data_IF_856168834527
#
_entry.id   IF_856168834527
#
_cell.length_a   1.000
_cell.length_b   1.000
_cell.length_c   1.000
_cell.angle_alpha   90.00
_cell.angle_beta   90.00
_cell.angle_gamma   90.00
#
_symmetry.space_group_name_H-M   'P 1'
#
loop_
_entity.id
_entity.type
_entity.pdbx_description
1 polymer ?
#
# COMPACT_ATOMS: atom_id res chain seq x y z
N UNK A 1 41.12 5.74 -11.95
CA UNK A 1 41.20 6.36 -11.05
C UNK A 1 39.32 6.72 -10.90
N UNK A 2 38.64 6.12 -10.00
CA UNK A 2 37.31 6.37 -9.66
C UNK A 2 37.02 5.69 -8.40
N UNK A 3 37.39 6.19 -7.45
CA UNK A 3 37.26 5.24 -6.06
C UNK A 3 37.34 5.97 -4.77
N UNK A 4 36.36 6.65 -5.01
CA UNK A 4 36.44 8.05 -3.71
C UNK A 4 35.06 8.21 -3.95
N UNK A 5 33.96 8.75 -4.84
CA UNK A 5 32.42 9.26 -4.34
C UNK A 5 31.43 8.50 -3.68
N UNK A 6 31.68 7.22 -3.60
CA UNK A 6 30.37 6.30 -3.23
C UNK A 6 31.11 6.16 -1.46
N UNK A 7 31.66 6.42 -0.65
CA UNK A 7 31.52 6.45 0.30
C UNK A 7 30.63 7.10 1.76
N UNK A 8 29.91 8.54 0.61
CA UNK A 8 29.09 9.80 1.62
C UNK A 8 27.67 9.19 0.90
N UNK A 9 27.47 7.95 0.48
CA UNK A 9 25.80 7.78 -0.39
C UNK A 9 25.11 8.17 1.22
N UNK A 10 23.72 8.95 1.25
CA UNK A 10 22.81 8.88 2.76
C UNK A 10 22.55 7.21 2.65
N UNK A 11 22.17 6.66 3.53
CA UNK A 11 21.30 5.52 3.64
C UNK A 11 20.36 5.58 2.80
N UNK A 12 19.61 6.67 2.78
CA UNK A 12 18.62 6.22 1.95
C UNK A 12 18.71 5.84 -0.05
N UNK A 13 19.64 6.65 -0.16
CA UNK A 13 20.34 6.22 -1.55
C UNK A 13 20.92 4.65 -1.79
N UNK A 14 21.65 4.20 -0.51
CA UNK A 14 22.62 3.39 -0.71
C UNK A 14 21.00 2.00 -0.64
N UNK A 15 20.04 2.50 0.12
CA UNK A 15 18.74 1.33 0.03
C UNK A 15 18.08 1.48 -1.42
N UNK A 16 18.42 2.40 -2.38
CA UNK A 16 17.93 2.67 -3.78
C UNK A 16 18.39 1.75 -4.51
N UNK A 17 19.72 1.91 -4.25
CA UNK A 17 20.28 1.76 -5.09
C UNK A 17 21.29 0.27 -5.12
N UNK A 18 20.83 -0.68 -3.38
CA UNK A 18 20.71 -2.10 -3.29
C UNK A 18 19.54 -2.69 -3.65
N UNK A 19 18.19 -1.83 -3.64
CA UNK A 19 17.09 -2.86 -4.47
C UNK A 19 17.26 -2.85 -6.16
N UNK A 20 17.72 -1.91 -6.51
CA UNK A 20 18.41 -2.08 -8.21
C UNK A 20 19.20 -2.93 -8.64
N UNK A 21 20.00 -3.51 -7.84
CA UNK A 21 21.05 -4.12 -7.88
C UNK A 21 20.60 -5.68 -7.90
N UNK A 22 19.40 -5.76 -6.72
CA UNK A 22 18.95 -6.87 -6.40
C UNK A 22 17.66 -7.54 -7.63
N UNK A 23 16.99 -6.39 -8.45
CA UNK A 23 16.39 -6.66 -9.29
C UNK A 23 17.31 -6.75 -10.93
N UNK A 24 18.31 -6.36 -10.78
CA UNK A 24 19.14 -6.61 -11.84
C UNK A 24 20.02 -8.22 -11.95
N UNK A 25 20.70 -8.02 -10.47
CA UNK A 25 21.69 -9.21 -10.32
C UNK A 25 20.98 -10.64 -9.78
N UNK A 26 19.63 -10.39 -8.89
CA UNK A 26 19.29 -11.25 -8.25
C UNK A 26 19.93 -10.84 -6.82
N UNK A 27 19.90 -12.74 -5.80
CA UNK A 27 20.64 -12.28 -4.69
C UNK A 27 22.36 -12.03 -4.22
N UNK A 28 21.51 -11.27 -3.60
CA UNK A 28 23.61 -10.67 -3.25
C UNK A 28 23.80 -10.92 -1.88
N UNK A 29 25.06 -11.09 -1.46
CA UNK A 29 25.78 -11.66 -0.23
C UNK A 29 25.87 -10.09 0.40
N UNK A 30 25.86 -10.34 1.62
CA UNK A 30 26.46 -9.20 2.50
C UNK A 30 28.20 -8.93 2.01
N UNK A 31 28.87 -9.28 2.06
CA UNK A 31 30.06 -9.38 1.96
C UNK A 31 30.47 -8.51 0.70
N UNK A 32 30.12 -8.87 -0.64
CA UNK A 32 29.87 -8.53 -1.76
C UNK A 32 29.17 -6.60 -1.58
N UNK A 33 28.10 -6.51 -1.10
CA UNK A 33 27.40 -5.63 -0.94
C UNK A 33 27.96 -3.90 -0.62
N UNK A 34 28.58 -4.47 0.89
CA UNK A 34 29.92 -4.52 1.92
C UNK A 34 31.04 -3.64 1.13
N UNK A 35 31.79 -4.36 0.33
CA UNK A 35 33.25 -4.29 -0.55
C UNK A 35 32.18 -3.22 -2.10
N UNK A 36 31.45 -3.17 -2.18
CA UNK A 36 30.73 -2.31 -3.50
C UNK A 36 30.42 -0.48 -3.14
N UNK A 37 29.93 -0.77 -1.61
CA UNK A 37 29.82 0.58 -1.42
C UNK A 37 31.08 1.00 -0.36
N UNK A 38 32.23 0.22 -0.24
CA UNK A 38 32.83 0.45 0.82
C UNK A 38 32.69 1.18 2.12
N UNK A 39 31.75 0.77 2.46
CA UNK A 39 30.84 0.39 3.90
C UNK A 39 30.99 -0.77 4.70
N UNK A 40 31.18 -0.89 6.30
CA UNK A 40 31.22 -1.91 6.67
C UNK A 40 29.90 -3.00 6.82
N UNK A 41 30.44 -4.33 7.14
CA UNK A 41 29.21 -5.05 7.20
C UNK A 41 28.05 -4.46 8.19
N UNK A 42 28.50 -4.16 8.78
CA UNK A 42 27.88 -3.54 10.49
C UNK A 42 26.61 -2.47 9.48
N UNK A 43 27.13 -1.44 8.65
CA UNK A 43 26.86 -0.50 7.92
C UNK A 43 25.18 -1.16 6.90
N UNK A 44 25.97 -2.07 6.19
CA UNK A 44 24.99 -3.10 5.39
C UNK A 44 23.96 -3.44 6.26
N UNK A 45 24.22 -4.39 7.48
CA UNK A 45 23.00 -5.11 8.56
C UNK A 45 22.12 -3.64 8.38
N UNK A 46 22.28 -2.86 8.74
CA UNK A 46 21.51 -1.65 9.22
C UNK A 46 20.15 -1.58 8.44
N UNK A 47 21.27 -1.01 7.07
CA UNK A 47 20.16 -0.52 5.66
C UNK A 47 19.10 -1.79 5.42
N UNK A 48 19.69 -3.58 5.21
CA UNK A 48 19.39 -4.51 5.89
C UNK A 48 18.12 -4.79 5.86
N UNK A 49 18.21 -4.07 7.31
CA UNK A 49 17.19 -4.07 8.47
C UNK A 49 16.29 -3.46 8.26
N UNK A 50 16.26 -2.73 8.15
CA UNK A 50 15.12 -1.17 7.57
C UNK A 50 14.41 -1.65 6.12
N UNK A 51 14.92 -2.34 5.27
CA UNK A 51 14.41 -2.53 4.26
C UNK A 51 13.49 -3.85 4.28
N UNK A 52 14.06 -4.51 5.12
CA UNK A 52 13.75 -6.13 5.93
C UNK A 52 12.07 -5.93 6.11
N UNK A 53 12.36 -4.74 7.85
CA UNK A 53 11.30 -4.73 8.81
C UNK A 53 10.16 -3.69 7.32
N UNK A 54 10.39 -3.17 6.23
CA UNK A 54 9.75 -2.89 5.66
C UNK A 54 8.74 -3.40 4.23
N UNK A 55 9.15 -4.67 4.96
CA UNK A 55 8.92 -6.05 3.79
C UNK A 55 9.93 -5.79 2.18
N UNK A 56 10.71 -4.99 1.94
CA UNK A 56 11.19 -4.70 0.74
C UNK A 56 12.07 -6.01 0.26
N UNK A 57 12.81 -6.60 1.39
CA UNK A 57 13.87 -8.17 0.64
C UNK A 57 13.74 -9.17 1.55
N UNK A 58 14.13 -9.82 1.64
CA UNK A 58 14.12 -10.96 2.37
C UNK A 58 15.66 -11.29 2.49
N UNK A 59 16.21 -11.67 4.00
CA UNK A 59 17.13 -12.40 5.05
C UNK A 59 17.27 -13.86 4.16
N UNK A 60 18.13 -14.38 3.69
CA UNK A 60 19.03 -15.31 3.79
C UNK A 60 20.24 -16.06 4.23
N UNK A 61 20.96 -17.15 4.21
CA UNK A 61 21.82 -17.09 4.95
C UNK A 61 22.92 -16.47 4.85
N UNK A 62 23.52 -15.43 5.17
CA UNK A 62 24.91 -14.53 3.82
C UNK A 62 24.53 -13.44 3.24
N UNK A 63 23.08 -13.56 2.94
CA UNK A 63 22.68 -12.49 1.92
C UNK A 63 21.88 -12.25 2.20
N UNK A 64 20.79 -11.29 1.09
CA UNK A 64 19.64 -11.14 0.85
C UNK A 64 19.30 -11.16 -0.72
N UNK A 65 17.36 -11.29 -0.77
CA UNK A 65 16.87 -11.20 -2.08
C UNK A 65 15.31 -10.37 -2.01
N UNK A 66 15.42 -10.30 -3.17
CA UNK A 66 13.68 -9.77 -3.25
C UNK A 66 12.80 -10.75 -2.89
N UNK A 67 11.44 -10.66 -2.23
CA UNK A 67 10.81 -11.32 -2.01
C UNK A 67 9.88 -11.93 -3.44
N UNK A 68 9.49 -12.71 -3.57
CA UNK A 68 9.10 -13.60 -4.88
C UNK A 68 8.06 -12.89 -5.54
N UNK A 69 8.35 -12.63 -6.68
CA UNK A 69 6.89 -11.63 -7.04
C UNK A 69 5.26 -11.85 -6.74
N UNK A 70 5.48 -13.19 -6.55
CA UNK A 70 4.05 -13.42 -5.78
C UNK A 70 3.81 -12.70 -4.11
N UNK A 71 4.62 -12.81 -3.75
CA UNK A 71 4.75 -12.12 -2.52
C UNK A 71 4.88 -10.22 -2.29
N UNK A 72 5.46 -10.23 -3.24
CA UNK A 72 5.67 -8.63 -3.06
C UNK A 72 3.67 -8.40 -3.78
N UNK A 73 3.70 -8.68 -5.21
CA UNK A 73 1.86 -8.08 -5.07
C UNK A 73 1.39 -8.41 -4.05
N UNK A 74 1.26 -9.48 -3.22
CA UNK A 74 0.12 -10.06 -2.05
C UNK A 74 -0.05 -8.59 -0.88
N UNK A 75 1.31 -8.21 -1.01
CA UNK A 75 1.46 -6.73 0.15
C UNK A 75 1.54 -5.20 -0.29
N UNK A 76 1.35 -5.34 -1.67
CA UNK A 76 1.18 -3.79 -2.27
C UNK A 76 -0.18 -3.66 -2.70
N UNK A 77 -0.57 -2.47 -3.05
CA UNK A 77 -1.63 -2.23 -3.27
C UNK A 77 -1.60 -2.16 -4.95
N UNK A 78 -2.73 -3.01 -5.96
CA UNK A 78 -2.76 -2.84 -6.95
C UNK A 78 -2.46 -1.85 -7.33
N UNK A 79 -3.06 -1.05 -7.02
CA UNK A 79 -3.59 0.66 -7.26
C UNK A 79 -1.96 1.61 -6.68
N UNK A 80 -2.04 2.34 -5.62
CA UNK A 80 -1.05 2.94 -5.55
C UNK A 80 0.36 2.44 -4.60
N UNK A 81 0.79 0.95 -5.14
CA UNK A 81 2.04 0.29 -4.61
C UNK A 81 2.50 0.42 -3.35
N UNK A 82 1.98 1.16 -2.61
CA UNK A 82 2.27 1.30 -0.96
C UNK A 82 1.80 -0.12 -0.24
N UNK A 83 2.48 -0.34 0.45
CA UNK A 83 2.43 -1.56 1.66
C UNK A 83 0.93 -1.77 1.92
N UNK A 84 0.45 -3.02 1.93
CA UNK A 84 -1.00 -2.72 2.70
C UNK A 84 -1.00 -2.98 4.42
N UNK A 85 -1.91 -2.13 4.54
CA UNK A 85 -1.81 -2.46 6.29
C UNK A 85 -3.42 -3.11 6.30
N UNK A 86 -3.49 -4.60 6.94
CA UNK A 86 -4.21 -5.42 6.55
C UNK A 86 -5.77 -5.13 7.27
N UNK A 87 -5.71 -3.92 8.30
CA UNK A 87 -7.12 -3.41 8.76
C UNK A 87 -7.53 -2.39 7.67
N UNK A 88 -7.61 -1.81 6.98
CA UNK A 88 -7.86 -1.04 6.42
C UNK A 88 -7.99 -1.76 4.43
N UNK A 89 -7.18 -2.88 4.13
CA UNK A 89 -7.20 -3.84 2.61
C UNK A 89 -8.96 -3.73 2.52
N UNK A 90 -8.71 -4.19 1.78
CA UNK A 90 -9.57 -3.80 0.20
C UNK A 90 -9.71 -5.24 -0.18
N UNK A 91 -10.50 -5.97 -0.62
CA UNK A 91 -10.16 -7.05 -2.43
C UNK A 91 -10.84 -6.50 -2.81
N UNK A 92 -10.54 -6.76 -4.57
CA UNK A 92 -11.59 -6.51 -5.59
C UNK A 92 -11.24 -7.79 -6.17
N UNK A 93 -12.77 -8.64 -6.55
CA UNK A 93 -12.59 -9.85 -7.17
C UNK A 93 -13.54 -10.12 -8.27
N UNK A 94 -12.31 -10.72 -9.58
CA UNK A 94 -12.49 -9.87 -10.96
C UNK A 94 -13.70 -11.36 -11.23
N UNK A 95 -14.61 -11.03 -12.35
CA UNK A 95 -15.25 -12.23 -12.90
C UNK A 95 -14.64 -13.55 -13.37
N UNK A 96 -13.28 -13.71 -13.61
CA UNK A 96 -12.36 -14.05 -13.85
C UNK A 96 -11.80 -14.62 -12.67
N UNK A 97 -12.14 -14.42 -11.17
CA UNK A 97 -12.07 -14.86 -9.77
C UNK A 97 -10.65 -14.89 -9.27
N UNK A 98 -9.95 -14.02 -10.17
CA UNK A 98 -8.39 -13.16 -9.97
C UNK A 98 -8.50 -12.35 -8.47
N UNK A 99 -8.14 -11.98 -7.26
CA UNK A 99 -8.30 -11.65 -6.46
C UNK A 99 -6.97 -10.34 -6.40
N UNK A 100 -7.66 -8.89 -6.62
CA UNK A 100 -6.82 -7.82 -6.42
C UNK A 100 -6.73 -7.28 -5.35
N UNK A 101 -5.14 -6.67 -4.21
CA UNK A 101 -5.46 -6.14 -2.87
C UNK A 101 -5.51 -4.63 -3.07
N UNK A 102 -6.20 -3.95 -2.26
CA UNK A 102 -6.18 -2.49 -2.39
C UNK A 102 -5.55 -1.82 -0.68
N UNK A 103 -5.22 -0.86 -0.78
CA UNK A 103 -4.51 -0.78 0.61
C UNK A 103 -6.09 0.14 1.72
N UNK A 104 -6.53 0.81 0.92
CA UNK A 104 -8.19 1.09 1.19
C UNK A 104 -9.07 1.29 0.55
N UNK A 105 -10.22 1.98 0.58
CA UNK A 105 -11.86 2.49 0.01
C UNK A 105 -11.51 3.30 -1.01
N UNK A 106 -10.35 4.47 -0.90
CA UNK A 106 -9.80 5.45 -2.07
C UNK A 106 -9.72 4.70 -3.26
N UNK A 107 -8.60 3.59 -3.11
CA UNK A 107 -7.73 2.94 -4.12
C UNK A 107 -8.33 1.86 -4.52
N UNK A 108 -9.50 0.92 -3.80
CA UNK A 108 -10.00 0.30 -4.65
C UNK A 108 -11.26 0.80 -5.29
N UNK A 109 -11.92 1.99 -5.09
CA UNK A 109 -12.49 2.47 -6.13
C UNK A 109 -12.03 3.45 -7.24
N UNK A 110 -11.19 4.04 -6.98
CA UNK A 110 -9.81 3.80 -8.17
C UNK A 110 -10.04 3.00 -9.22
N UNK A 111 -9.35 2.11 -8.54
CA UNK A 111 -9.19 0.72 -9.58
C UNK A 111 -10.31 0.02 -10.06
N UNK A 112 -11.83 -0.01 -8.90
CA UNK A 112 -13.04 0.07 -9.58
C UNK A 112 -13.21 0.27 -10.53
N UNK A 113 -13.06 1.72 -10.85
CA UNK A 113 -13.45 2.54 -12.08
C UNK A 113 -12.44 2.22 -13.43
N UNK A 114 -11.63 1.97 -12.87
CA UNK A 114 -10.72 1.19 -14.25
C UNK A 114 -10.80 0.71 -14.94
N UNK A 115 -11.40 -0.67 -14.36
CA UNK A 115 -12.07 -2.16 -14.71
C UNK A 115 -13.26 -2.53 -14.26
N UNK A 116 -14.28 -1.72 -14.13
CA UNK A 116 -15.74 -2.16 -13.88
C UNK A 116 -16.27 -2.96 -14.43
N UNK A 117 -16.08 -3.00 -15.93
CA UNK A 117 -16.49 -4.56 -16.19
C UNK A 117 -16.16 -6.13 -15.72
N UNK A 118 -15.02 -5.98 -15.19
CA UNK A 118 -14.06 -7.03 -15.10
C UNK A 118 -14.55 -7.21 -13.22
N UNK A 119 -14.62 -6.56 -12.71
CA UNK A 119 -14.94 -6.72 -11.21
C UNK A 119 -16.11 -6.92 -10.86
N UNK A 120 -16.42 -8.20 -10.32
CA UNK A 120 -17.45 -8.90 -9.93
C UNK A 120 -17.86 -8.52 -8.22
N UNK A 121 -17.01 -8.18 -7.60
CA UNK A 121 -17.17 -8.06 -5.86
C UNK A 121 -15.89 -7.22 -4.91
N UNK A 122 -16.36 -6.55 -4.55
CA UNK A 122 -15.38 -5.36 -3.60
C UNK A 122 -15.73 -5.76 -2.25
N UNK A 123 -15.03 -6.37 -1.83
CA UNK A 123 -14.83 -7.22 -0.10
C UNK A 123 -13.84 -6.19 0.82
N UNK A 124 -14.93 -5.56 1.60
CA UNK A 124 -13.65 -5.27 2.81
C UNK A 124 -13.97 -5.08 3.64
N UNK A 125 -13.60 -4.67 5.04
CA UNK A 125 -14.01 -4.30 6.25
C UNK A 125 -14.68 -3.61 7.22
N UNK A 126 -15.29 -3.79 7.79
CA UNK A 126 -16.05 -2.47 9.32
C UNK A 126 -15.47 -1.97 9.85
N UNK A 127 -14.91 -0.59 9.81
CA UNK A 127 -13.94 0.12 10.57
C UNK A 127 -14.22 -0.05 12.00
N UNK A 128 -15.30 -0.88 12.58
CA UNK A 128 -14.97 -0.84 14.02
C UNK A 128 -14.86 -2.53 14.58
N UNK A 129 -15.56 -3.08 14.14
CA UNK A 129 -15.51 -4.53 13.77
C UNK A 129 -14.98 -5.32 13.58
N UNK A 130 -13.79 -5.00 12.26
CA UNK A 130 -13.18 -5.76 11.71
C UNK A 130 -13.74 -7.19 10.68
N UNK A 131 -15.22 -7.13 10.62
CA UNK A 131 -16.23 -7.64 9.78
C UNK A 131 -15.89 -7.54 8.52
N UNK A 132 -16.28 -9.03 7.96
CA UNK A 132 -15.61 -8.54 6.35
C UNK A 132 -17.03 -8.42 5.73
N UNK A 133 -17.18 -7.30 4.72
CA UNK A 133 -18.22 -6.87 4.31
C UNK A 133 -18.14 -6.92 2.64
N UNK A 134 -19.36 -6.84 1.95
CA UNK A 134 -19.30 -6.44 0.77
C UNK A 134 -19.73 -4.77 0.16
N UNK A 135 -18.79 -4.21 -0.68
CA UNK A 135 -18.70 -2.63 -0.30
C UNK A 135 -20.64 -2.57 -0.34
N UNK A 136 -20.90 -3.17 -1.47
CA UNK A 136 -22.51 -3.36 -2.31
C UNK A 136 -23.20 -3.26 -0.47
N UNK A 137 -23.30 -3.33 0.33
CA UNK A 137 -24.09 -3.71 1.61
C UNK A 137 -23.42 -2.82 2.18
N UNK A 138 -22.35 -2.18 2.19
CA UNK A 138 -21.81 -1.34 3.51
C UNK A 138 -22.26 0.52 3.52
N UNK A 139 -22.13 1.12 4.29
CA UNK A 139 -22.35 2.46 4.42
C UNK A 139 -20.61 3.20 4.53
N UNK A 140 -20.50 3.78 4.40
CA UNK A 140 -19.18 4.79 4.13
C UNK A 140 -19.53 5.94 4.05
N UNK A 141 -18.33 6.62 5.38
CA UNK A 141 -18.31 7.56 5.51
C UNK A 141 -17.03 8.97 5.37
N UNK A 142 -17.53 9.67 3.95
CA UNK A 142 -16.28 10.17 3.31
C UNK A 142 -16.07 11.78 4.20
N UNK A 143 -15.18 12.18 4.22
CA UNK A 143 -14.17 13.59 4.21
C UNK A 143 -14.34 13.81 5.97
N UNK A 144 -14.13 12.32 6.58
CA UNK A 144 -14.18 12.84 8.12
C UNK A 144 -12.89 13.21 8.95
N UNK A 145 -13.31 14.08 9.98
CA UNK A 145 -12.20 14.92 10.28
C UNK A 145 -11.59 13.64 11.38
N UNK A 146 -10.47 12.96 10.61
CA UNK A 146 -9.77 11.58 10.96
C UNK A 146 -8.95 11.50 10.15
N UNK A 147 -7.42 11.11 10.64
CA UNK A 147 -6.65 10.75 9.81
C UNK A 147 -5.78 9.39 9.91
N UNK A 148 -6.18 8.30 9.32
CA UNK A 148 -6.38 6.67 9.03
C UNK A 148 -4.56 6.84 8.59
N UNK A 149 -4.02 7.88 8.01
CA UNK A 149 -2.57 7.53 7.43
C UNK A 149 -2.50 6.33 6.07
N UNK A 150 -4.13 6.80 5.02
CA UNK A 150 -4.63 6.00 4.31
C UNK A 150 -4.15 6.86 2.93
N UNK A 151 -4.97 6.94 1.95
CA UNK A 151 -5.29 7.79 0.82
C UNK A 151 -6.21 8.66 1.04
N UNK A 152 -6.25 9.65 0.08
CA UNK A 152 -7.12 10.76 0.35
C UNK A 152 -7.70 10.96 -0.99
N UNK A 153 -9.20 11.40 -0.52
CA UNK A 153 -10.27 11.47 0.15
C UNK A 153 -9.94 10.27 1.10
N UNK A 154 -10.72 10.36 2.24
CA UNK A 154 -10.60 8.66 3.21
C UNK A 154 -12.37 8.42 2.68
N UNK A 155 -12.25 7.11 2.63
CA UNK A 155 -13.65 6.53 2.54
C UNK A 155 -13.86 5.33 3.87
N UNK A 156 -14.54 5.73 5.11
CA UNK A 156 -14.60 4.55 6.62
C UNK A 156 -15.38 3.61 6.04
N UNK A 157 -15.95 2.44 5.81
CA UNK A 157 -16.80 1.33 5.50
C UNK A 157 -17.43 1.34 6.92
N UNK A 158 -18.66 0.85 7.08
CA UNK A 158 -19.49 0.45 8.18
C UNK A 158 -20.86 -0.37 8.37
N UNK A 159 -21.07 -1.14 8.39
CA UNK A 159 -22.11 -2.40 8.95
C UNK A 159 -22.98 -1.70 8.16
N UNK A 160 -23.29 -1.04 9.49
CA UNK A 160 -24.38 -0.48 10.05
C UNK A 160 -25.10 1.15 9.85
N UNK A 161 -25.96 1.59 9.48
CA UNK A 161 -25.76 2.90 9.45
C UNK A 161 -25.76 3.72 11.01
N UNK A 162 -26.24 3.11 11.99
CA UNK A 162 -26.06 3.21 13.22
C UNK A 162 -24.52 3.86 13.43
N UNK A 163 -24.02 3.25 13.36
CA UNK A 163 -22.62 3.06 13.33
C UNK A 163 -21.55 3.80 12.78
N UNK A 164 -22.34 4.16 11.90
CA UNK A 164 -21.54 5.60 10.66
C UNK A 164 -21.93 6.90 11.23
N UNK A 165 -23.65 6.85 11.75
CA UNK A 165 -24.14 8.27 12.05
C UNK A 165 -23.52 8.22 13.59
N UNK A 166 -23.27 7.42 14.42
CA UNK A 166 -22.36 7.65 16.08
C UNK A 166 -21.37 8.12 15.68
N UNK A 167 -20.15 7.67 14.54
CA UNK A 167 -18.89 7.67 14.15
C UNK A 167 -18.93 9.82 13.39
N UNK A 168 -20.39 9.91 13.05
CA UNK A 168 -20.08 10.58 11.78
C UNK A 168 -20.26 12.33 13.13
N UNK A 169 -20.77 12.26 14.14
CA UNK A 169 -21.40 12.64 15.38
C UNK A 169 -19.87 13.39 15.83
N UNK A 170 -19.08 12.78 15.86
CA UNK A 170 -17.78 12.82 16.47
C UNK A 170 -16.47 13.45 15.16
N UNK A 171 -16.75 12.89 14.34
CA UNK A 171 -15.66 13.33 13.01
C UNK A 171 -16.32 14.02 12.00
N UNK A 172 -17.47 14.48 12.07
CA UNK A 172 -17.88 14.79 10.62
C UNK A 172 -18.06 14.17 9.50
N UNK A 173 -18.07 14.50 8.40
CA UNK A 173 -18.59 13.83 7.02
C UNK A 173 -19.49 14.01 6.30
N UNK A 174 -19.52 12.46 5.10
CA UNK A 174 -21.31 12.48 4.97
C UNK A 174 -21.15 11.10 4.63
N UNK A 175 -22.20 10.77 4.90
CA UNK A 175 -22.18 8.99 4.81
C UNK A 175 -23.14 9.00 3.95
N UNK A 176 -22.61 7.47 3.22
CA UNK A 176 -22.93 7.54 1.73
C UNK A 176 -23.18 6.27 1.14
N UNK A 177 -23.71 5.15 0.11
CA UNK A 177 -23.43 3.87 -0.40
C UNK A 177 -22.16 4.09 -0.89
N UNK A 178 -21.59 3.07 -1.72
CA UNK A 178 -20.36 2.78 -2.23
C UNK A 178 -20.51 3.29 -3.70
N UNK A 179 -21.43 3.53 -4.60
CA UNK A 179 -21.73 4.51 -5.78
C UNK A 179 -21.15 5.96 -5.29
N UNK A 180 -21.87 6.61 -4.18
CA UNK A 180 -21.88 7.98 -3.73
C UNK A 180 -20.60 8.04 -3.62
N UNK A 181 -20.07 7.15 -2.77
CA UNK A 181 -18.52 7.28 -2.46
C UNK A 181 -17.44 7.57 -3.38
N UNK A 182 -17.95 6.66 -4.34
CA UNK A 182 -17.08 7.04 -6.17
C UNK A 182 -17.19 7.95 -6.49
N UNK A 183 -18.65 8.06 -7.16
CA UNK A 183 -18.74 9.93 -7.26
C UNK A 183 -17.64 10.45 -6.39
N UNK A 184 -17.85 11.21 -5.12
CA UNK A 184 -17.33 11.62 -4.32
C UNK A 184 -15.39 11.85 -4.81
N UNK A 185 -15.16 10.50 -4.50
CA UNK A 185 -13.52 10.56 -4.88
C UNK A 185 -12.85 10.66 -5.69
N UNK A 186 -13.87 10.50 -7.01
CA UNK A 186 -13.89 10.59 -8.66
C UNK A 186 -13.75 11.89 -8.89
N UNK A 187 -14.38 13.36 -8.50
CA UNK A 187 -14.67 14.55 -8.82
C UNK A 187 -13.34 15.12 -7.80
N UNK A 188 -13.09 14.76 -6.86
CA UNK A 188 -12.17 15.21 -5.28
C UNK A 188 -10.49 14.86 -6.62
N UNK A 189 -10.95 13.73 -7.15
CA UNK A 189 -9.55 13.60 -7.51
C UNK A 189 -9.49 14.69 -8.84
N UNK A 190 -10.18 15.49 -9.71
CA UNK A 190 -10.06 16.05 -10.51
C UNK A 190 -9.39 17.35 -10.07
N UNK A 191 -9.64 17.61 -8.52
CA UNK A 191 -9.20 18.98 -8.46
C UNK A 191 -8.31 18.89 -7.64
N UNK A 192 -7.30 17.79 -8.04
CA UNK A 192 -5.85 17.33 -7.33
C UNK A 192 -5.72 16.58 -6.13
N UNK A 193 -6.10 15.46 -6.42
CA UNK A 193 -6.14 14.28 -5.59
C UNK A 193 -4.35 14.22 -5.50
N UNK A 194 -3.60 14.06 -3.77
CA UNK A 194 -2.31 14.03 -3.95
C UNK A 194 -1.75 12.49 -3.82
N UNK A 195 -2.43 11.61 -4.58
CA UNK A 195 -2.06 10.14 -4.89
C UNK A 195 -1.08 10.24 -6.33
N UNK A 196 -0.15 10.67 -6.06
CA UNK A 196 0.91 10.59 -7.07
C UNK A 196 1.70 9.32 -7.22
N UNK A 197 1.24 8.87 -8.28
CA UNK A 197 2.17 7.25 -8.60
C UNK A 197 3.91 8.11 -8.81
N UNK A 198 4.46 7.95 -7.50
CA UNK A 198 6.31 8.13 -6.95
C UNK A 198 6.82 6.59 -6.93
#
# INVERSE_FOLDING_TARGET
>A
MHKKEDAELLPIHRQQTLLEWLKEEGPLKISDISERFGVSEMTVYRDVNQLADANRIIRTPGGITLPPASEQSANQCGYCLRPIQHSYSVQLITVSQAVEQMCCIHCAILRYEDKKEEVSHVICKDFLLQTTLTAASAYFLVHADIDLHCCRPQAIPFSTLDYAERFQKGFGGVICTFDKAADIILHDRQKGCTCSKT
#
